data_IF_695665054677
#
_entry.id   IF_695665054677
#
_cell.length_a   1.000
_cell.length_b   1.000
_cell.length_c   1.000
_cell.angle_alpha   90.00
_cell.angle_beta   90.00
_cell.angle_gamma   90.00
#
_symmetry.space_group_name_H-M   'P 1'
#
loop_
_entity.id
_entity.type
_entity.pdbx_description
1 polymer ?
#
# COMPACT_ATOMS: atom_id res chain seq x y z
N UNK A 1 -18.25 15.46 -1.95
CA UNK A 1 -18.06 14.85 -2.10
C UNK A 1 -17.35 14.26 -1.78
N UNK A 2 -16.88 13.34 -1.20
CA UNK A 2 -16.81 12.95 -0.54
C UNK A 2 -16.18 12.52 -0.93
N UNK A 3 -15.24 12.31 -0.98
CA UNK A 3 -14.46 11.67 -0.92
C UNK A 3 -14.36 10.68 -0.75
N UNK A 4 -14.50 9.62 -0.79
CA UNK A 4 -14.16 8.53 -0.12
C UNK A 4 -13.27 8.21 -1.73
N UNK A 5 -12.45 8.86 -1.76
CA UNK A 5 -11.60 8.29 -2.33
C UNK A 5 -10.58 7.27 -1.70
N UNK A 6 -9.94 6.42 -2.58
CA UNK A 6 -9.39 5.19 -1.76
C UNK A 6 -7.62 6.51 -1.50
N UNK A 7 -7.51 5.39 -0.47
CA UNK A 7 -6.44 6.14 0.23
C UNK A 7 -4.88 6.35 -0.98
N UNK A 8 -5.10 5.23 -1.46
CA UNK A 8 -3.95 4.55 -2.42
C UNK A 8 -4.47 4.42 -3.97
N UNK A 9 -3.58 4.66 -5.07
CA UNK A 9 -4.22 4.44 -6.02
C UNK A 9 -3.04 3.10 -7.08
N UNK A 10 -3.01 2.43 -7.54
CA UNK A 10 -2.26 1.61 -8.74
C UNK A 10 -1.18 2.64 -8.97
N UNK A 11 0.34 1.90 -9.13
CA UNK A 11 1.25 3.00 -9.17
C UNK A 11 1.80 4.00 -8.16
N UNK A 12 1.10 4.06 -7.09
CA UNK A 12 1.53 4.86 -5.63
C UNK A 12 2.75 4.32 -5.34
N UNK A 13 3.85 4.99 -4.55
CA UNK A 13 4.82 4.61 -4.19
C UNK A 13 4.29 4.46 -2.43
N UNK A 14 4.61 3.12 -1.72
CA UNK A 14 3.90 3.08 -0.84
C UNK A 14 5.31 2.15 0.37
N UNK A 15 4.84 2.45 1.63
CA UNK A 15 5.72 2.14 2.76
C UNK A 15 5.11 1.28 3.55
N UNK A 16 5.26 0.06 4.25
CA UNK A 16 4.69 -0.99 5.47
C UNK A 16 5.23 0.37 6.76
N UNK A 17 4.34 1.00 6.98
CA UNK A 17 4.34 2.16 8.38
C UNK A 17 4.49 1.37 9.81
N UNK A 18 3.70 0.47 9.77
CA UNK A 18 3.65 -0.50 10.65
C UNK A 18 3.27 -1.42 10.57
N UNK A 19 3.49 -2.64 11.60
CA UNK A 19 3.50 -4.18 11.67
C UNK A 19 4.73 -5.02 11.85
N UNK A 20 4.64 -6.14 11.54
CA UNK A 20 5.66 -6.88 11.19
C UNK A 20 6.60 -6.73 10.24
N UNK A 21 6.24 -5.99 9.30
CA UNK A 21 7.14 -5.64 8.02
C UNK A 21 6.85 -4.53 7.48
N UNK A 22 7.11 -3.62 8.93
CA UNK A 22 7.57 -1.93 8.85
C UNK A 22 8.60 -1.91 8.24
N UNK A 23 8.51 -0.59 7.47
CA UNK A 23 10.02 -0.38 6.33
C UNK A 23 9.84 -1.23 5.35
N UNK A 24 9.38 -1.87 4.72
CA UNK A 24 8.92 -2.23 3.42
C UNK A 24 8.59 -1.65 2.78
N UNK A 25 8.88 -1.08 1.28
CA UNK A 25 8.57 -0.36 0.35
C UNK A 25 7.94 -0.80 -1.19
N UNK A 26 6.95 -0.55 -1.13
CA UNK A 26 6.52 -1.17 -2.74
C UNK A 26 6.07 0.19 -3.30
N UNK A 27 5.38 -0.75 -4.16
CA UNK A 27 4.21 -0.29 -5.59
C UNK A 27 2.75 -0.92 -5.40
N UNK A 28 1.84 -0.05 -4.79
CA UNK A 28 0.49 -0.03 -4.66
C UNK A 28 0.01 -0.56 -5.82
N UNK A 29 -0.86 -2.13 -6.09
CA UNK A 29 -1.30 -2.24 -7.00
C UNK A 29 -2.95 -2.32 -7.16
N UNK A 30 -3.49 -2.95 -6.02
CA UNK A 30 -4.95 -2.67 -5.90
C UNK A 30 -5.26 -3.35 -4.31
N UNK A 31 -6.66 -2.84 -4.24
CA UNK A 31 -7.28 -3.52 -2.79
C UNK A 31 -7.76 -4.71 -3.15
N UNK A 32 -7.81 -5.70 -2.57
CA UNK A 32 -8.58 -7.00 -2.42
C UNK A 32 -9.53 -6.73 -2.56
N UNK A 33 -10.82 -7.74 -2.87
CA UNK A 33 -12.29 -7.61 -2.67
C UNK A 33 -12.80 -7.11 -1.39
N UNK A 34 -12.00 -7.43 0.08
CA UNK A 34 -12.73 -7.20 0.94
C UNK A 34 -11.95 -5.63 1.02
N UNK A 35 -11.57 -5.02 0.55
CA UNK A 35 -11.03 -3.98 0.63
C UNK A 35 -10.02 -3.14 2.26
N UNK A 36 -9.85 -4.40 2.72
CA UNK A 36 -9.22 -4.73 3.85
C UNK A 36 -7.78 -4.96 3.81
N UNK A 37 -7.50 -5.48 2.56
CA UNK A 37 -6.09 -5.89 2.41
C UNK A 37 -5.84 -5.30 0.98
N UNK A 38 -4.54 -5.12 0.96
CA UNK A 38 -4.01 -4.36 -0.52
C UNK A 38 -2.89 -5.47 -1.14
N UNK A 39 -2.64 -5.65 -2.23
CA UNK A 39 -1.55 -5.79 -3.26
C UNK A 39 -0.32 -5.00 -3.55
N UNK A 40 0.68 -5.45 -3.16
CA UNK A 40 2.04 -4.29 -3.53
C UNK A 40 2.95 -5.31 -4.26
N UNK A 41 3.99 -4.71 -5.10
CA UNK A 41 4.98 -5.12 -5.57
C UNK A 41 6.16 -4.64 -4.67
N UNK A 42 6.48 -5.46 -4.11
CA UNK A 42 7.97 -5.07 -3.10
C UNK A 42 9.30 -4.89 -3.87
N UNK A 43 10.09 -4.80 -3.39
CA UNK A 43 11.16 -4.45 -3.74
C UNK A 43 11.98 -5.45 -4.60
N UNK A 44 11.34 -6.70 -4.40
CA UNK A 44 12.29 -7.55 -4.83
C UNK A 44 11.65 -8.33 -5.97
N UNK A 45 10.44 -7.76 -6.53
CA UNK A 45 9.28 -8.42 -7.19
C UNK A 45 8.70 -8.82 -6.82
N UNK A 46 8.55 -9.40 -5.56
CA UNK A 46 7.41 -10.13 -5.23
C UNK A 46 6.35 -9.46 -5.18
N UNK A 47 4.98 -10.17 -5.48
CA UNK A 47 3.67 -9.50 -4.96
C UNK A 47 2.78 -9.58 -3.31
N UNK A 48 2.79 -9.45 -2.39
CA UNK A 48 2.39 -9.54 -1.08
C UNK A 48 1.32 -8.35 -0.92
N UNK A 49 0.59 -9.32 -0.32
CA UNK A 49 -0.45 -9.06 0.60
C UNK A 49 -0.38 -8.76 1.77
N UNK A 50 -0.84 -6.87 1.94
CA UNK A 50 -0.66 -6.66 3.90
C UNK A 50 -1.53 -5.65 3.93
N UNK A 51 -2.85 -5.27 5.37
CA UNK A 51 -3.42 -4.69 5.40
C UNK A 51 -3.17 -3.13 5.22
N UNK A 52 -4.51 -2.83 4.63
CA UNK A 52 -4.34 -1.24 4.19
C UNK A 52 -3.77 -0.25 5.36
N UNK A 53 -4.34 -0.57 6.45
CA UNK A 53 -4.18 0.14 7.32
C UNK A 53 -2.75 0.25 8.34
N UNK A 54 -2.07 -0.32 7.35
CA UNK A 54 -0.36 -0.56 7.55
C UNK A 54 0.62 0.32 6.44
N UNK A 55 -0.49 0.52 5.44
CA UNK A 55 0.51 1.25 4.53
C UNK A 55 0.22 2.87 4.51
N UNK A 56 1.22 3.35 4.22
CA UNK A 56 1.63 4.88 4.06
C UNK A 56 2.04 5.13 2.84
N UNK A 57 1.67 6.78 2.37
CA UNK A 57 2.74 7.21 1.20
C UNK A 57 4.08 6.63 1.24
N UNK A 58 5.14 6.85 0.75
CA UNK A 58 6.14 6.49 0.66
C UNK A 58 6.88 8.34 0.88
N UNK A 59 7.82 8.54 1.60
CA UNK A 59 8.06 9.35 1.84
C UNK A 59 9.02 10.55 0.62
N UNK A 60 8.25 11.62 0.16
CA UNK A 60 8.81 12.20 -0.21
C UNK A 60 7.97 11.91 -1.97
N UNK A 61 6.78 11.53 -1.62
CA UNK A 61 5.67 10.93 -2.79
C UNK A 61 5.33 12.48 -2.61
N UNK A 62 5.11 13.23 -1.73
CA UNK A 62 4.52 14.54 -2.01
C UNK A 62 5.34 15.39 -2.64
#
# INVERSE_FOLDING_TARGET
MTNTDPAFREGDEVVLATGTYQGTQGIFLHLRPDVKWADITERDGSIRSHPVEWLAHAAGAN
#
